data_IF_649336143137
#
_entry.id   IF_649336143137
#
_cell.length_a   1.000
_cell.length_b   1.000
_cell.length_c   1.000
_cell.angle_alpha   90.00
_cell.angle_beta   90.00
_cell.angle_gamma   90.00
#
_symmetry.space_group_name_H-M   'P 1'
#
loop_
_entity.id
_entity.type
_entity.pdbx_description
1 polymer ?
#
# COMPACT_ATOMS: atom_id res chain seq x y z
N UNK A 1 36.17 -7.64 -17.07
CA UNK A 1 35.71 -8.27 -16.03
C UNK A 1 34.12 -8.51 -16.11
N UNK A 2 33.48 -8.95 -16.98
CA UNK A 2 32.38 -9.05 -17.55
C UNK A 2 30.91 -9.28 -16.68
N UNK A 3 29.99 -8.63 -16.31
CA UNK A 3 28.75 -8.89 -15.72
C UNK A 3 27.83 -9.69 -16.34
N UNK A 4 27.43 -11.16 -15.72
CA UNK A 4 26.48 -11.52 -15.75
C UNK A 4 25.40 -11.25 -15.85
N UNK A 5 24.54 -11.05 -16.92
CA UNK A 5 23.04 -10.89 -16.69
C UNK A 5 22.78 -12.22 -16.25
N UNK A 6 22.11 -12.70 -15.15
CA UNK A 6 21.40 -13.59 -14.41
C UNK A 6 19.80 -13.71 -15.22
N UNK A 7 19.20 -14.56 -15.77
CA UNK A 7 18.05 -14.69 -15.86
C UNK A 7 16.91 -14.91 -14.79
N UNK A 8 15.93 -14.44 -14.93
CA UNK A 8 14.80 -14.43 -13.49
C UNK A 8 13.67 -15.49 -14.23
N UNK A 9 13.36 -16.23 -13.05
CA UNK A 9 12.34 -17.13 -13.63
C UNK A 9 11.35 -16.68 -11.90
N UNK A 10 10.53 -16.23 -12.83
CA UNK A 10 8.80 -16.55 -11.75
C UNK A 10 8.70 -17.84 -11.17
N UNK A 11 8.74 -18.21 -9.98
CA UNK A 11 7.63 -19.61 -9.38
C UNK A 11 6.82 -18.73 -8.61
N UNK A 12 5.45 -19.48 -9.31
CA UNK A 12 4.54 -19.79 -8.34
C UNK A 12 4.68 -21.12 -7.60
N UNK A 13 5.05 -21.24 -6.54
CA UNK A 13 5.00 -21.98 -5.65
C UNK A 13 3.49 -22.52 -5.30
N UNK A 14 2.67 -23.44 -6.11
CA UNK A 14 1.37 -23.76 -5.79
C UNK A 14 2.01 -25.10 -4.78
N UNK A 15 1.58 -25.28 -3.44
CA UNK A 15 0.92 -26.22 -2.97
C UNK A 15 -0.51 -26.71 -2.64
N UNK A 16 -0.20 -28.21 -2.87
CA UNK A 16 -1.38 -28.54 -2.70
C UNK A 16 -1.69 -28.97 -1.39
N UNK A 17 -2.53 -27.90 -0.67
CA UNK A 17 -3.67 -27.78 0.43
C UNK A 17 -4.15 -26.64 0.73
N UNK A 18 -5.97 -26.33 0.30
CA UNK A 18 -6.30 -25.60 0.86
C UNK A 18 -5.90 -24.47 2.00
N UNK A 19 -5.20 -23.06 1.34
CA UNK A 19 -5.12 -21.92 2.10
C UNK A 19 -4.25 -21.17 1.17
N UNK A 20 -4.80 -20.09 0.35
CA UNK A 20 -3.84 -19.30 -0.86
C UNK A 20 -3.23 -18.22 0.25
N UNK A 21 -2.08 -18.50 1.25
CA UNK A 21 -1.30 -17.30 1.45
C UNK A 21 -0.51 -16.93 0.42
N UNK A 22 -1.20 -15.43 0.23
CA UNK A 22 -0.40 -14.39 -0.98
C UNK A 22 0.87 -13.86 0.09
N UNK A 23 1.74 -14.53 0.34
CA UNK A 23 2.40 -14.14 1.32
C UNK A 23 3.61 -13.64 0.36
N UNK A 24 3.56 -11.87 -0.17
CA UNK A 24 3.98 -11.37 -0.60
C UNK A 24 6.03 -11.27 0.45
N UNK A 25 6.57 -12.39 0.46
CA UNK A 25 7.75 -12.46 0.59
C UNK A 25 8.37 -12.54 0.20
N UNK A 26 9.51 -12.05 -1.02
CA UNK A 26 10.38 -12.52 -1.44
C UNK A 26 11.68 -13.00 -1.18
N UNK A 27 11.85 -14.08 -1.61
CA UNK A 27 12.67 -15.08 -1.22
C UNK A 27 13.88 -15.29 -2.34
N UNK A 28 15.25 -14.89 -2.32
CA UNK A 28 15.85 -15.44 -3.92
C UNK A 28 16.30 -17.16 -3.89
N UNK A 29 17.14 -17.41 -4.17
CA UNK A 29 17.37 -19.40 -4.78
C UNK A 29 17.99 -19.71 -3.66
N UNK A 30 18.51 -18.83 -2.80
CA UNK A 30 19.20 -18.84 -1.44
C UNK A 30 18.43 -19.23 -0.27
N UNK A 31 17.07 -18.94 0.09
CA UNK A 31 15.65 -18.69 0.53
C UNK A 31 15.79 -17.80 1.66
N UNK A 32 16.53 -16.26 1.45
CA UNK A 32 16.44 -15.18 2.11
C UNK A 32 15.42 -14.69 2.39
N UNK A 33 15.02 -13.66 3.11
CA UNK A 33 13.67 -13.06 2.89
C UNK A 33 14.33 -11.31 2.72
N UNK A 34 14.19 -11.31 1.19
CA UNK A 34 14.67 -9.95 1.12
C UNK A 34 13.40 -8.78 1.62
N UNK A 35 14.18 -7.19 2.27
CA UNK A 35 13.19 -6.42 2.27
C UNK A 35 13.26 -5.17 1.64
N UNK A 36 12.57 -4.86 1.26
CA UNK A 36 12.39 -3.71 -0.10
C UNK A 36 12.23 -1.99 0.83
N UNK A 37 13.13 -1.19 0.56
CA UNK A 37 13.15 0.17 1.69
C UNK A 37 12.15 1.19 0.75
N UNK A 38 11.31 0.73 0.31
CA UNK A 38 10.15 1.67 -0.20
C UNK A 38 8.84 1.61 0.63
N UNK A 39 8.32 0.68 0.40
CA UNK A 39 7.18 0.24 1.83
C UNK A 39 7.58 0.56 2.68
N UNK A 40 6.30 1.81 3.17
CA UNK A 40 6.34 2.22 4.30
C UNK A 40 5.05 2.79 4.69
N UNK A 41 4.46 3.01 5.87
CA UNK A 41 3.57 3.89 6.37
C UNK A 41 3.91 5.05 7.02
N UNK A 42 2.49 6.35 6.72
CA UNK A 42 2.82 7.08 7.61
C UNK A 42 1.97 7.59 8.54
N UNK A 43 2.50 7.99 9.87
CA UNK A 43 2.13 8.43 10.64
C UNK A 43 1.35 9.52 10.29
N UNK A 44 0.10 10.32 11.08
CA UNK A 44 -0.57 11.23 10.77
C UNK A 44 0.02 12.40 10.75
N UNK A 45 1.31 12.73 11.76
CA UNK A 45 2.21 13.65 12.18
C UNK A 45 3.21 13.90 11.19
N UNK A 46 2.79 12.79 9.95
CA UNK A 46 4.30 13.30 8.48
C UNK A 46 3.28 14.45 7.54
N UNK A 47 1.89 14.59 7.94
CA UNK A 47 1.78 15.62 7.22
C UNK A 47 0.99 16.84 7.84
N UNK A 48 1.08 16.75 9.03
CA UNK A 48 0.07 17.92 10.22
C UNK A 48 1.01 17.95 11.44
N UNK A 49 1.79 19.04 11.29
CA UNK A 49 2.41 19.27 12.39
C UNK A 49 2.26 19.38 13.50
N UNK A 50 1.09 19.77 13.51
CA UNK A 50 0.73 19.38 15.27
C UNK A 50 -0.34 18.45 15.79
N UNK A 51 -0.07 17.28 15.08
CA UNK A 51 -0.15 16.02 15.34
C UNK A 51 1.00 15.19 15.22
N UNK A 52 2.06 15.94 15.04
CA UNK A 52 3.50 15.01 15.19
C UNK A 52 3.82 15.86 16.82
N UNK A 53 3.78 17.23 16.93
CA UNK A 53 3.99 17.80 17.97
C UNK A 53 2.95 17.21 19.50
N UNK A 54 1.98 16.55 19.08
CA UNK A 54 1.02 16.13 19.93
C UNK A 54 1.10 14.39 20.16
N UNK A 55 2.30 14.25 19.57
CA UNK A 55 3.06 12.76 19.91
C UNK A 55 2.39 11.90 19.14
N UNK A 56 1.39 12.42 17.42
CA UNK A 56 1.09 11.07 16.94
C UNK A 56 1.67 10.60 15.89
N UNK A 57 3.12 9.61 15.93
CA UNK A 57 3.66 9.46 15.37
C UNK A 57 3.76 7.77 15.12
N UNK A 58 4.33 6.91 14.61
CA UNK A 58 4.17 5.56 14.34
C UNK A 58 3.71 4.68 15.61
N UNK A 59 4.55 5.19 16.48
CA UNK A 59 4.41 4.25 17.48
C UNK A 59 3.08 4.29 18.58
N UNK A 60 2.42 5.03 17.75
CA UNK A 60 0.77 5.82 18.06
C UNK A 60 -0.30 5.03 17.01
N UNK A 61 0.41 4.41 16.14
CA UNK A 61 -1.16 3.73 15.26
C UNK A 61 -1.58 2.52 15.44
N UNK A 62 -2.93 2.70 15.25
CA UNK A 62 -3.82 2.02 15.66
C UNK A 62 -3.57 0.50 14.74
N UNK A 63 -2.96 -0.54 15.50
CA UNK A 63 -2.59 -1.68 14.40
C UNK A 63 -3.75 -2.15 14.36
N UNK A 64 -4.96 -2.39 14.93
CA UNK A 64 -6.31 -2.69 14.37
C UNK A 64 -6.27 -2.04 13.12
N UNK A 65 -6.23 -1.01 13.01
CA UNK A 65 -6.42 -0.19 11.57
C UNK A 65 -5.91 -0.72 10.09
N UNK A 66 -4.06 -1.43 11.01
CA UNK A 66 -3.04 -2.15 10.23
C UNK A 66 -3.24 -3.22 9.75
N UNK A 67 -4.13 -3.88 10.25
CA UNK A 67 -4.66 -5.19 10.08
C UNK A 67 -6.00 -5.97 9.87
N UNK A 68 -6.29 -6.42 9.15
CA UNK A 68 -7.50 -7.10 8.52
C UNK A 68 -8.17 -6.91 7.40
N UNK A 69 -9.45 -7.38 6.92
CA UNK A 69 -9.99 -7.40 5.93
C UNK A 69 -9.81 -6.30 5.71
N UNK A 70 -9.73 -6.30 4.04
CA UNK A 70 -9.14 -5.13 3.06
C UNK A 70 -9.37 -5.61 1.78
N UNK A 71 -10.17 -4.30 0.67
CA UNK A 71 -10.25 -4.34 -0.19
C UNK A 71 -9.13 -4.25 -1.70
N UNK A 72 -8.79 -4.58 -2.07
CA UNK A 72 -7.87 -4.43 -3.27
C UNK A 72 -8.69 -4.37 -4.65
N UNK A 73 -8.99 -2.81 -5.08
CA UNK A 73 -9.51 -2.55 -6.28
C UNK A 73 -8.50 -1.79 -7.31
N UNK A 74 -9.07 -2.02 -8.50
CA UNK A 74 -8.69 -0.96 -9.67
C UNK A 74 -9.30 0.10 -9.88
N UNK A 75 -8.45 0.54 -10.00
CA UNK A 75 -8.34 2.21 -10.84
C UNK A 75 -8.56 2.38 -12.53
N UNK A 76 -9.08 2.95 -12.64
CA UNK A 76 -9.08 3.36 -14.06
C UNK A 76 -7.87 3.77 -14.77
N UNK A 77 -6.93 2.58 -15.62
CA UNK A 77 -5.54 3.23 -15.56
C UNK A 77 -5.15 4.61 -16.90
N UNK A 78 -5.79 5.39 -17.07
CA UNK A 78 -6.04 6.56 -18.04
C UNK A 78 -6.23 7.78 -17.05
N UNK A 79 -6.46 7.25 -15.60
CA UNK A 79 -6.88 8.73 -14.79
C UNK A 79 -6.34 9.03 -13.12
N UNK A 80 -6.12 10.22 -12.49
CA UNK A 80 -5.62 9.92 -11.13
C UNK A 80 -7.04 9.74 -10.44
N UNK A 81 -7.10 9.34 -9.09
CA UNK A 81 -7.80 9.25 -8.08
C UNK A 81 -8.56 10.46 -8.04
N UNK A 82 -9.66 10.84 -8.85
CA UNK A 82 -10.61 12.24 -8.25
C UNK A 82 -11.71 11.60 -7.62
N UNK A 83 -12.51 12.30 -7.67
CA UNK A 83 -13.95 12.21 -6.91
C UNK A 83 -15.10 10.97 -7.93
N UNK A 84 -14.58 11.96 -9.15
CA UNK A 84 -15.32 10.94 -9.99
C UNK A 84 -15.03 9.56 -10.13
N UNK A 85 -13.60 9.43 -10.31
CA UNK A 85 -13.04 7.71 -9.93
C UNK A 85 -13.36 7.24 -8.98
N UNK A 86 -13.40 7.65 -7.67
CA UNK A 86 -13.67 6.76 -6.38
C UNK A 86 -15.33 6.57 -6.33
N UNK A 87 -15.92 7.42 -6.79
CA UNK A 87 -17.53 7.14 -6.92
C UNK A 87 -17.72 5.78 -7.98
N UNK A 88 -16.97 6.17 -8.99
CA UNK A 88 -17.07 4.93 -10.02
C UNK A 88 -16.62 3.44 -9.52
N UNK A 89 -15.34 3.68 -8.75
CA UNK A 89 -15.42 2.22 -7.43
C UNK A 89 -16.17 1.12 -7.18
N UNK A 90 -17.08 2.17 -6.90
CA UNK A 90 -18.39 1.47 -5.90
C UNK A 90 -18.07 0.68 -5.12
N UNK A 91 -17.32 1.19 -4.14
CA UNK A 91 -16.42 0.55 -2.96
C UNK A 91 -17.90 0.31 -2.00
N UNK A 92 -17.94 -0.90 -1.66
CA UNK A 92 -18.83 -1.33 -0.51
C UNK A 92 -18.79 -0.41 0.63
N UNK A 93 -19.92 -0.12 1.26
CA UNK A 93 -19.92 0.91 3.09
C UNK A 93 -19.91 -0.35 4.14
N UNK A 94 -18.88 0.20 4.96
CA UNK A 94 -18.44 -0.85 5.77
C UNK A 94 -16.70 -1.36 5.47
N UNK A 95 -16.32 -1.16 4.40
CA UNK A 95 -14.42 -1.65 4.34
C UNK A 95 -13.80 -0.19 4.62
N UNK A 96 -13.36 -0.85 5.74
CA UNK A 96 -12.33 -0.41 6.36
C UNK A 96 -11.13 -0.09 5.99
N UNK A 97 -10.51 -0.85 5.25
CA UNK A 97 -9.12 -0.73 4.39
C UNK A 97 -9.11 -1.23 2.70
N UNK A 98 -8.62 0.09 2.12
CA UNK A 98 -8.78 -0.35 0.52
C UNK A 98 -7.37 -0.15 -0.11
N UNK A 99 -6.69 -1.30 -1.08
CA UNK A 99 -5.47 -1.14 -1.88
C UNK A 99 -6.16 -0.60 -3.20
N UNK A 100 -5.68 0.61 -3.68
CA UNK A 100 -5.67 1.08 -5.12
C UNK A 100 -4.18 0.41 -5.63
N UNK A 101 -4.86 -0.36 -6.91
CA UNK A 101 -4.17 -1.07 -7.57
C UNK A 101 -4.04 -0.01 -9.24
N UNK A 102 -3.58 0.99 -9.38
CA UNK A 102 -2.95 1.90 -10.16
C UNK A 102 -1.79 1.71 -11.58
N UNK A 103 -1.96 2.33 -12.44
CA UNK A 103 -0.91 1.99 -13.29
C UNK A 103 0.74 1.76 -13.33
N UNK A 104 0.64 2.67 -11.94
CA UNK A 104 2.01 2.77 -11.36
C UNK A 104 2.40 1.27 -11.10
N UNK A 105 1.56 0.35 -11.27
CA UNK A 105 1.80 -1.19 -10.96
C UNK A 105 2.54 -1.76 -12.32
N UNK A 106 1.46 -1.83 -13.53
CA UNK A 106 1.54 -2.14 -14.56
C UNK A 106 3.07 -1.39 -15.58
N UNK A 107 3.28 -0.08 -14.70
CA UNK A 107 4.54 0.93 -15.10
C UNK A 107 5.60 0.58 -14.38
N UNK A 108 5.56 -0.58 -13.65
CA UNK A 108 6.36 -1.07 -12.39
C UNK A 108 7.27 -0.09 -11.70
N UNK A 109 6.39 1.05 -11.48
CA UNK A 109 7.32 2.09 -11.19
C UNK A 109 7.66 1.49 -9.68
N UNK A 110 7.31 0.38 -8.81
CA UNK A 110 8.11 0.38 -7.44
C UNK A 110 9.27 -0.12 -7.34
N UNK A 111 9.33 -0.53 -9.11
CA UNK A 111 11.10 -1.07 -9.14
C UNK A 111 11.69 -0.65 -9.78
N UNK A 112 11.89 0.62 -10.51
CA UNK A 112 12.24 1.60 -10.68
C UNK A 112 13.29 2.27 -9.84
N UNK A 113 14.30 2.78 -9.98
CA UNK A 113 15.11 3.49 -9.31
C UNK A 113 15.08 4.59 -8.99
N UNK A 114 15.12 5.44 -10.34
CA UNK A 114 14.33 6.63 -10.34
C UNK A 114 13.06 7.16 -10.02
N UNK A 115 12.36 7.98 -9.41
CA UNK A 115 11.40 8.71 -9.04
C UNK A 115 10.82 9.16 -10.30
N UNK A 116 9.55 8.57 -10.57
CA UNK A 116 8.79 9.17 -12.04
C UNK A 116 7.49 10.07 -11.69
N UNK A 117 7.90 11.27 -11.67
CA UNK A 117 6.73 12.34 -11.38
C UNK A 117 5.33 12.35 -12.36
N UNK A 118 5.33 11.31 -13.14
CA UNK A 118 3.73 11.09 -13.53
C UNK A 118 3.26 9.99 -13.39
N UNK A 119 3.12 9.18 -11.87
CA UNK A 119 2.69 8.70 -10.82
C UNK A 119 1.27 8.92 -11.00
N UNK A 120 0.32 7.86 -10.93
CA UNK A 120 -1.04 8.03 -10.55
C UNK A 120 -1.28 8.36 -9.24
N UNK A 121 -1.60 9.20 -8.43
CA UNK A 121 -1.75 9.33 -7.15
C UNK A 121 -3.50 9.70 -6.53
N UNK A 122 -3.78 9.98 -5.67
CA UNK A 122 -4.86 10.96 -5.16
C UNK A 122 -5.01 12.46 -5.27
N UNK A 123 -5.68 12.51 -6.00
CA UNK A 123 -6.08 14.32 -6.12
C UNK A 123 -7.11 14.93 -5.05
N UNK A 124 -6.83 15.81 -4.89
CA UNK A 124 -7.36 16.66 -3.53
C UNK A 124 -8.94 16.49 -3.53
N UNK A 125 -9.81 16.50 -4.49
CA UNK A 125 -11.32 15.86 -4.56
C UNK A 125 -11.10 14.83 -4.41
N UNK A 126 -10.20 13.58 -5.13
CA UNK A 126 -10.98 11.99 -4.44
C UNK A 126 -10.53 11.55 -3.12
N UNK A 127 -9.26 12.62 -2.85
CA UNK A 127 -9.20 12.42 -1.17
C UNK A 127 -10.44 13.16 0.15
N UNK A 128 -10.70 14.11 -0.65
CA UNK A 128 -12.21 14.80 -0.12
C UNK A 128 -13.22 14.09 -0.41
N UNK A 129 -13.68 13.27 -1.00
CA UNK A 129 -14.30 12.67 -1.46
C UNK A 129 -14.75 10.85 -0.52
N UNK A 130 -13.25 10.14 -0.58
CA UNK A 130 -13.27 9.55 0.39
C UNK A 130 -13.53 9.37 1.46
N UNK A 131 -12.92 10.73 2.54
CA UNK A 131 -13.04 11.18 3.99
C UNK A 131 -14.80 11.33 4.00
N UNK A 132 -15.59 12.03 2.79
CA UNK A 132 -17.09 12.19 3.12
C UNK A 132 -17.65 11.17 3.14
N UNK A 133 -17.39 10.36 1.98
CA UNK A 133 -18.52 9.36 1.93
C UNK A 133 -17.75 7.73 2.39
N UNK A 134 -16.60 7.30 2.91
CA UNK A 134 -16.76 6.37 3.28
C UNK A 134 -16.40 6.41 4.45
N UNK A 135 -16.13 5.09 5.67
CA UNK A 135 -15.48 4.55 6.62
C UNK A 135 -13.95 4.46 6.74
N UNK A 136 -13.47 4.58 5.72
CA UNK A 136 -12.14 4.21 5.23
C UNK A 136 -11.03 4.42 6.40
N UNK A 137 -10.16 3.97 6.84
CA UNK A 137 -9.33 4.10 8.04
C UNK A 137 -7.72 3.92 7.35
N UNK A 138 -7.54 3.05 6.20
CA UNK A 138 -6.19 2.86 5.92
C UNK A 138 -6.52 2.85 4.05
N UNK A 139 -5.82 3.42 3.93
CA UNK A 139 -5.50 3.76 2.12
C UNK A 139 -3.64 2.88 2.12
N UNK A 140 -4.00 2.23 1.00
CA UNK A 140 -2.65 2.14 0.30
C UNK A 140 -2.42 2.17 -1.03
N UNK A 141 -1.61 2.62 -1.59
CA UNK A 141 -1.44 2.45 -2.86
C UNK A 141 0.04 3.05 -3.30
N UNK A 142 0.67 3.08 -4.42
CA UNK A 142 1.64 3.43 -4.70
C UNK A 142 2.24 5.42 -3.98
N UNK A 143 1.36 5.85 -4.30
CA UNK A 143 1.41 7.25 -3.31
C UNK A 143 0.12 8.03 -3.04
N UNK A 144 0.14 8.60 -2.08
CA UNK A 144 -0.83 9.07 -1.71
C UNK A 144 -0.41 10.57 -0.93
N UNK A 145 -1.18 11.46 -1.22
CA UNK A 145 -0.46 13.11 -0.44
C UNK A 145 -1.35 14.10 -0.48
N UNK A 146 -2.08 13.89 0.74
CA UNK A 146 -3.16 14.48 1.17
C UNK A 146 -3.39 14.79 2.74
N UNK A 147 -3.88 16.01 3.35
CA UNK A 147 -3.94 16.11 4.66
C UNK A 147 -5.11 15.08 5.46
N UNK A 148 -4.75 13.89 5.99
CA UNK A 148 -6.12 13.43 6.62
C UNK A 148 -5.97 12.81 8.20
N UNK A 149 -6.40 13.34 8.80
CA UNK A 149 -6.01 13.10 10.96
C UNK A 149 -6.56 11.60 10.68
N UNK A 150 -7.28 11.29 10.22
CA UNK A 150 -8.35 9.92 10.62
C UNK A 150 -7.44 8.61 9.59
N UNK A 151 -6.54 8.79 8.51
CA UNK A 151 -6.71 7.94 7.70
C UNK A 151 -5.29 7.63 7.81
N UNK A 152 -4.71 6.25 7.90
CA UNK A 152 -3.18 5.61 7.80
C UNK A 152 -2.95 5.63 6.31
N UNK A 153 -1.95 5.88 6.31
CA UNK A 153 -1.59 6.08 4.59
C UNK A 153 -0.25 4.29 4.59
N UNK A 154 -0.63 4.06 3.48
CA UNK A 154 1.07 2.97 3.06
C UNK A 154 1.35 3.29 1.99
N UNK A 155 2.38 3.67 1.84
CA UNK A 155 2.72 3.54 0.06
C UNK A 155 3.91 2.74 -0.17
N UNK A 156 4.16 2.35 -1.65
CA UNK A 156 5.10 1.57 -1.68
C UNK A 156 4.95 0.40 -2.19
N UNK A 157 3.53 -0.18 -2.24
CA UNK A 157 2.93 -1.32 -2.07
C UNK A 157 3.27 -2.11 -3.61
N UNK A 158 3.78 -3.38 -4.01
CA UNK A 158 3.64 -4.12 -5.34
C UNK A 158 2.71 -5.06 -5.64
N UNK A 159 1.74 -4.51 -6.24
CA UNK A 159 0.53 -5.36 -6.08
C UNK A 159 0.55 -6.35 -7.59
N UNK A 160 1.64 -6.78 -8.10
CA UNK A 160 2.19 -7.12 -9.55
C UNK A 160 1.27 -8.02 -9.50
N UNK A 161 0.61 -9.11 -10.01
CA UNK A 161 0.14 -10.28 -10.11
C UNK A 161 -1.01 -11.01 -9.11
N UNK A 162 -1.03 -9.61 -8.57
CA UNK A 162 -2.62 -9.80 -7.29
C UNK A 162 -4.01 -9.58 -7.77
N UNK A 163 -4.64 -10.44 -7.45
CA UNK A 163 -5.79 -10.26 -8.62
C UNK A 163 -6.68 -9.30 -7.41
N UNK A 164 -7.69 -8.81 -8.22
CA UNK A 164 -8.64 -7.69 -7.21
C UNK A 164 -9.40 -8.29 -6.48
N UNK A 165 -9.87 -7.92 -5.46
CA UNK A 165 -10.48 -8.63 -4.29
C UNK A 165 -10.50 -8.53 -3.08
N UNK A 166 -10.85 -9.06 -1.74
CA UNK A 166 -11.00 -8.87 -0.65
C UNK A 166 -10.15 -10.24 -0.11
N UNK A 167 -9.19 -9.17 0.75
CA UNK A 167 -7.59 -10.72 1.70
C UNK A 167 -7.82 -9.55 3.08
N UNK A 168 -7.06 -10.39 3.82
CA UNK A 168 -6.83 -9.94 5.11
C UNK A 168 -5.16 -9.61 4.57
N UNK A 169 -4.87 -8.08 5.15
CA UNK A 169 -4.27 -7.21 4.58
C UNK A 169 -3.55 -7.59 6.32
N UNK A 170 -2.16 -7.34 6.39
CA UNK A 170 -1.48 -7.19 7.67
C UNK A 170 0.19 -6.17 7.65
N UNK A 171 -0.13 -5.21 7.85
CA UNK A 171 0.93 -3.99 7.41
C UNK A 171 1.58 -3.79 8.75
N UNK A 172 2.90 -4.71 9.11
CA UNK A 172 3.48 -4.30 9.99
C UNK A 172 4.71 -3.29 10.26
N UNK A 173 4.77 -2.29 11.08
CA UNK A 173 6.06 -1.26 10.72
C UNK A 173 6.41 -1.68 11.82
N UNK A 174 7.81 -0.99 11.31
CA UNK A 174 9.14 -1.37 12.71
C UNK A 174 8.41 -0.23 13.48
N UNK A 175 8.66 -0.11 15.09
CA UNK A 175 8.21 0.52 16.28
C UNK A 175 9.59 1.39 16.15
N UNK A 176 9.13 2.75 15.51
CA UNK A 176 10.19 4.19 15.55
C UNK A 176 9.68 5.17 16.30
N UNK A 177 10.20 5.20 17.83
CA UNK A 177 9.40 6.43 18.21
C UNK A 177 9.47 7.80 17.93
N UNK A 178 8.78 8.92 18.30
CA UNK A 178 9.39 10.02 17.13
C UNK A 178 9.03 10.29 15.97
N UNK A 179 9.14 9.38 15.01
CA UNK A 179 9.03 9.19 13.87
C UNK A 179 7.61 9.25 12.83
N UNK A 180 7.86 9.92 11.98
CA UNK A 180 6.36 10.55 10.94
C UNK A 180 6.51 9.29 9.60
N UNK A 181 7.03 8.10 10.02
CA UNK A 181 7.08 6.93 9.14
C UNK A 181 8.01 6.28 9.42
N UNK A 182 7.43 5.08 8.57
CA UNK A 182 8.50 3.37 9.32
C UNK A 182 8.43 2.65 8.14
N UNK A 183 9.01 2.26 7.56
CA UNK A 183 9.32 0.89 6.92
C UNK A 183 8.19 -0.26 7.62
N UNK A 184 7.71 -0.79 6.02
CA UNK A 184 6.64 -2.04 6.53
C UNK A 184 7.30 -2.92 5.77
N UNK A 185 6.53 -4.39 6.59
CA UNK A 185 6.19 -5.72 5.58
C UNK A 185 4.87 -5.68 5.65
N UNK A 186 4.21 -5.17 4.29
CA UNK A 186 3.23 -5.69 4.13
C UNK A 186 2.63 -6.88 3.38
N UNK A 187 1.69 -7.85 4.08
CA UNK A 187 1.51 -8.99 3.05
C UNK A 187 -0.03 -9.11 3.07
N UNK A 188 -0.41 -9.75 2.21
CA UNK A 188 -2.34 -9.90 1.62
C UNK A 188 -2.18 -11.46 1.89
N UNK A 189 -3.20 -11.87 2.58
CA UNK A 189 -4.05 -13.25 2.85
C UNK A 189 -4.92 -13.34 2.05
N UNK A 190 -5.61 -14.18 1.61
CA UNK A 190 -6.92 -14.65 0.71
C UNK A 190 -7.85 -15.54 1.41
#
# INVERSE_FOLDING_TARGET
>A
MGIRQGSWTVSSASWEHEERLTVQCFRNEAGDAYWDPRGHVDAPGHMIDEYFDAGFDVDTLDLLVLNGPALLVDVPRDSNITAEVMKSLNIPKGVMRVLFRTLNTDRRLMWQKQFDTSYVGFLKDGAQWLKDNTDIKLVATHRVFFKSGDIILVEGLKLDNVEAGIYNVHCLPLRLYGSEGSPIRCILIK
#
